data_IF_026140526003
#
_entry.id   IF_026140526003
#
_cell.length_a   1.000
_cell.length_b   1.000
_cell.length_c   1.000
_cell.angle_alpha   90.00
_cell.angle_beta   90.00
_cell.angle_gamma   90.00
#
_symmetry.space_group_name_H-M   'P 1'
#
loop_
_entity.id
_entity.type
_entity.pdbx_description
1 polymer ?
#
# COMPACT_ATOMS: atom_id res chain seq x y z
N UNK A 1 -18.80 -26.61 5.06
CA UNK A 1 -20.22 -26.08 4.39
C UNK A 1 -20.67 -26.80 3.08
N UNK A 2 -21.93 -27.14 2.52
CA UNK A 2 -22.33 -27.77 1.42
C UNK A 2 -23.49 -26.52 0.90
N UNK A 3 -22.69 -26.09 -0.43
CA UNK A 3 -23.89 -25.41 -0.89
C UNK A 3 -25.74 -25.82 -1.20
N UNK A 4 -26.39 -24.64 -1.39
CA UNK A 4 -27.93 -25.25 -1.84
C UNK A 4 -28.06 -25.95 -3.08
N UNK A 5 -26.67 -25.99 -3.67
CA UNK A 5 -26.40 -27.45 -5.14
C UNK A 5 -25.57 -28.51 -4.68
N UNK A 6 -25.34 -28.87 -3.65
CA UNK A 6 -24.24 -29.75 -3.39
C UNK A 6 -22.75 -29.63 -3.57
N UNK A 7 -22.44 -28.25 -4.11
CA UNK A 7 -21.58 -27.64 -3.77
C UNK A 7 -20.41 -27.70 -2.23
N UNK A 8 -19.45 -27.80 -2.36
CA UNK A 8 -18.32 -28.01 -1.00
C UNK A 8 -18.20 -26.59 -1.47
N UNK A 9 -18.11 -25.30 -0.39
CA UNK A 9 -17.96 -24.07 0.26
C UNK A 9 -16.80 -24.44 0.69
N UNK A 10 -15.19 -23.11 0.27
CA UNK A 10 -14.32 -22.84 0.75
C UNK A 10 -14.34 -21.47 0.85
N UNK A 11 -14.22 -20.82 2.65
CA UNK A 11 -14.18 -19.65 2.28
C UNK A 11 -12.59 -18.74 1.92
N UNK A 12 -12.71 -17.62 1.33
CA UNK A 12 -11.59 -17.18 1.29
C UNK A 12 -11.35 -15.65 1.90
N UNK A 13 -10.77 -15.12 2.98
CA UNK A 13 -11.11 -13.88 3.75
C UNK A 13 -10.36 -12.93 2.74
N UNK A 14 -10.97 -11.74 2.63
CA UNK A 14 -10.17 -10.30 2.27
C UNK A 14 -10.10 -9.31 3.13
N UNK A 15 -9.41 -8.42 3.59
CA UNK A 15 -9.25 -7.23 4.50
C UNK A 15 -8.62 -6.03 3.99
N UNK A 16 -9.18 -5.20 4.21
CA UNK A 16 -8.09 -4.05 4.08
C UNK A 16 -9.34 -2.77 4.64
N UNK A 17 -9.02 -1.61 4.41
CA UNK A 17 -9.49 -0.37 4.73
C UNK A 17 -11.14 0.19 4.00
N UNK A 18 -11.92 -0.97 4.21
CA UNK A 18 -13.21 -0.63 3.35
C UNK A 18 -14.18 0.65 3.96
N UNK A 19 -13.66 1.14 4.61
CA UNK A 19 -14.28 2.61 5.33
C UNK A 19 -13.12 3.57 5.66
N UNK A 20 -13.64 4.71 5.81
CA UNK A 20 -12.03 6.12 6.31
C UNK A 20 -11.26 6.63 4.78
N UNK A 21 -10.34 7.23 5.37
CA UNK A 21 -10.01 7.94 3.95
C UNK A 21 -9.22 7.32 3.09
N UNK A 22 -8.68 5.63 3.22
CA UNK A 22 -8.37 4.95 2.29
C UNK A 22 -9.27 3.66 1.70
N UNK A 23 -10.37 4.21 1.94
CA UNK A 23 -10.92 3.00 1.15
C UNK A 23 -11.84 2.91 -0.32
N UNK A 24 -11.13 4.19 -1.01
CA UNK A 24 -10.98 3.59 -2.74
C UNK A 24 -9.95 2.60 -2.77
N UNK A 25 -8.67 2.31 -1.94
CA UNK A 25 -8.01 1.43 -2.13
C UNK A 25 -8.50 0.17 -1.73
N UNK A 26 -8.85 -0.04 -0.45
CA UNK A 26 -9.01 -0.96 0.05
C UNK A 26 -10.73 -1.86 -0.97
N UNK A 27 -11.52 -1.19 -1.25
CA UNK A 27 -12.21 -1.34 -2.10
C UNK A 27 -11.98 -1.79 -3.41
N UNK A 28 -10.54 -1.12 -3.88
CA UNK A 28 -10.16 -1.70 -4.91
C UNK A 28 -9.28 -3.19 -4.92
N UNK A 29 -8.83 -3.39 -3.94
CA UNK A 29 -8.04 -4.87 -3.73
C UNK A 29 -9.38 -5.48 -3.31
N UNK A 30 -10.44 -5.68 -2.83
CA UNK A 30 -11.79 -6.45 -2.48
C UNK A 30 -12.38 -6.31 -3.90
N UNK A 31 -12.33 -5.69 -4.82
CA UNK A 31 -13.03 -5.87 -6.47
C UNK A 31 -12.16 -6.90 -7.22
N UNK A 32 -10.63 -6.63 -6.63
CA UNK A 32 -9.77 -7.81 -7.47
C UNK A 32 -10.07 -8.84 -6.89
N UNK A 33 -10.14 -9.66 -5.86
CA UNK A 33 -10.06 -10.63 -5.26
C UNK A 33 -11.39 -11.16 -5.78
N UNK A 34 -12.34 -10.35 -5.83
CA UNK A 34 -14.16 -10.82 -6.23
C UNK A 34 -14.11 -10.78 -7.31
N UNK A 35 -13.54 -10.19 -8.10
CA UNK A 35 -13.17 -11.28 -9.47
C UNK A 35 -12.08 -12.46 -9.64
N UNK A 36 -11.34 -12.41 -8.99
CA UNK A 36 -10.61 -14.09 -9.06
C UNK A 36 -11.50 -14.88 -7.98
N UNK A 37 -12.23 -14.42 -7.33
CA UNK A 37 -13.35 -15.81 -6.68
C UNK A 37 -14.39 -15.86 -7.87
N UNK A 38 -14.99 -14.75 -8.30
CA UNK A 38 -16.03 -14.88 -9.42
C UNK A 38 -15.27 -15.83 -10.79
N UNK A 39 -14.22 -15.79 -11.00
CA UNK A 39 -13.39 -16.52 -12.38
C UNK A 39 -12.96 -18.10 -12.12
N UNK A 40 -12.62 -18.30 -10.70
CA UNK A 40 -12.64 -19.35 -9.81
C UNK A 40 -13.84 -20.50 -9.99
N UNK A 41 -15.09 -19.90 -9.39
CA UNK A 41 -16.20 -20.53 -9.74
C UNK A 41 -16.84 -20.95 -11.20
N UNK A 42 -17.02 -19.70 -11.90
CA UNK A 42 -16.79 -19.90 -13.23
C UNK A 42 -15.89 -21.41 -13.94
N UNK A 43 -14.87 -21.60 -13.23
CA UNK A 43 -14.29 -22.35 -13.80
C UNK A 43 -14.72 -23.61 -13.14
N UNK A 44 -15.29 -23.86 -12.52
CA UNK A 44 -15.58 -25.14 -12.09
C UNK A 44 -14.51 -26.31 -11.89
N UNK A 45 -13.84 -25.52 -10.70
CA UNK A 45 -12.41 -26.30 -9.59
C UNK A 45 -12.41 -27.45 -9.24
N UNK A 46 -12.44 -28.41 -9.40
CA UNK A 46 -12.44 -29.48 -8.23
C UNK A 46 -11.26 -30.04 -7.52
N UNK A 47 -11.82 -30.49 -6.39
CA UNK A 47 -10.59 -31.01 -5.16
C UNK A 47 -11.30 -31.75 -4.70
N UNK A 48 -10.27 -32.44 -4.52
CA UNK A 48 -10.60 -34.40 -3.72
C UNK A 48 -12.04 -34.91 -4.61
N UNK A 49 -12.53 -34.57 -5.61
CA UNK A 49 -13.91 -35.01 -6.21
C UNK A 49 -14.61 -34.16 -6.05
N UNK A 50 -14.76 -32.92 -5.49
CA UNK A 50 -16.06 -32.47 -5.49
C UNK A 50 -15.93 -30.91 -5.96
N UNK A 51 -16.83 -30.31 -6.57
CA UNK A 51 -16.56 -29.12 -7.15
C UNK A 51 -16.70 -28.32 -6.36
N UNK A 52 -16.25 -27.37 -6.10
CA UNK A 52 -15.73 -26.16 -5.51
C UNK A 52 -16.32 -24.76 -5.58
N UNK A 53 -17.35 -24.11 -4.30
CA UNK A 53 -18.04 -23.12 -4.57
C UNK A 53 -16.92 -22.32 -3.50
N UNK A 54 -16.20 -21.03 -4.34
CA UNK A 54 -15.47 -20.13 -3.52
C UNK A 54 -15.85 -18.84 -2.76
N UNK A 55 -16.12 -18.56 -1.81
CA UNK A 55 -16.85 -17.81 -0.97
C UNK A 55 -15.55 -16.23 -0.65
N UNK A 56 -15.91 -15.03 -0.86
CA UNK A 56 -15.10 -13.87 -0.03
C UNK A 56 -16.13 -13.89 0.98
N UNK A 57 -14.80 -13.76 1.86
CA UNK A 57 -15.55 -13.21 3.33
C UNK A 57 -14.63 -11.56 3.35
N UNK A 58 -14.93 -10.39 3.50
CA UNK A 58 -14.60 -9.32 3.34
C UNK A 58 -14.88 -8.13 5.03
N UNK A 59 -13.80 -8.17 5.40
CA UNK A 59 -13.26 -7.60 7.05
C UNK A 59 -12.86 -6.34 6.81
N UNK A 60 -13.42 -5.10 7.24
CA UNK A 60 -12.92 -3.60 7.28
C UNK A 60 -11.92 -3.42 8.70
N UNK A 61 -10.14 -3.33 8.14
CA UNK A 61 -9.96 -2.96 9.07
C UNK A 61 -9.42 -1.55 9.27
N UNK A 62 -10.14 -0.66 8.96
CA UNK A 62 -10.43 0.81 8.96
C UNK A 62 -8.71 1.34 8.95
N UNK A 63 -7.48 0.64 8.28
CA UNK A 63 -6.48 0.71 8.18
C UNK A 63 -5.51 1.14 9.62
N UNK A 64 -6.43 0.51 10.76
CA UNK A 64 -6.11 0.67 11.99
C UNK A 64 -5.25 -0.67 12.17
N UNK A 65 -4.06 -1.00 13.04
CA UNK A 65 -3.41 -2.09 13.48
C UNK A 65 -4.47 -3.06 14.58
N UNK A 66 -4.88 -2.28 15.35
CA UNK A 66 -5.58 -3.05 16.16
C UNK A 66 -6.73 -3.53 15.92
N UNK A 67 -7.51 -3.14 15.02
CA UNK A 67 -8.75 -3.47 14.41
C UNK A 67 -8.48 -4.56 13.16
N UNK A 68 -7.15 -4.57 12.61
CA UNK A 68 -6.47 -5.58 11.91
C UNK A 68 -6.21 -7.08 12.36
N UNK A 69 -5.82 -7.20 13.73
CA UNK A 69 -5.79 -8.31 14.57
C UNK A 69 -6.99 -8.66 15.10
N UNK A 70 -8.20 -7.67 15.12
CA UNK A 70 -9.28 -8.27 15.71
C UNK A 70 -10.46 -9.30 14.14
N UNK A 71 -10.08 -8.68 13.03
CA UNK A 71 -10.70 -8.49 12.11
C UNK A 71 -9.92 -10.25 11.55
N UNK A 72 -8.46 -10.38 11.72
CA UNK A 72 -7.88 -11.73 11.15
C UNK A 72 -7.82 -12.69 12.43
N UNK A 73 -8.49 -12.30 13.68
CA UNK A 73 -9.17 -13.57 14.52
C UNK A 73 -10.51 -14.09 14.06
N UNK A 74 -11.54 -12.96 13.67
CA UNK A 74 -12.32 -12.87 13.19
C UNK A 74 -12.76 -14.10 11.77
N UNK A 75 -12.00 -14.26 10.76
CA UNK A 75 -11.90 -14.97 9.69
C UNK A 75 -10.92 -16.41 10.21
N UNK A 76 -10.44 -16.63 11.53
CA UNK A 76 -9.79 -17.62 11.76
C UNK A 76 -11.19 -18.43 12.60
N UNK A 77 -12.00 -17.49 13.26
CA UNK A 77 -12.94 -18.29 13.46
C UNK A 77 -14.28 -18.99 12.57
N UNK A 78 -14.17 -17.77 11.07
CA UNK A 78 -14.84 -18.45 10.00
C UNK A 78 -14.36 -19.11 9.30
N UNK A 79 -13.12 -19.57 9.75
CA UNK A 79 -12.52 -21.06 8.76
C UNK A 79 -12.32 -20.81 7.63
N UNK A 80 -11.90 -19.32 6.94
CA UNK A 80 -11.02 -19.39 5.43
C UNK A 80 -10.18 -20.10 5.79
N UNK A 81 -9.64 -20.57 4.13
CA UNK A 81 -8.62 -21.67 3.67
C UNK A 81 -7.26 -20.11 3.22
N UNK A 82 -7.51 -18.98 3.08
CA UNK A 82 -6.83 -18.48 2.80
C UNK A 82 -7.31 -16.97 3.03
N UNK A 83 -6.21 -15.96 3.25
CA UNK A 83 -6.24 -14.43 2.81
C UNK A 83 -5.97 -13.89 2.17
N UNK A 84 -6.32 -13.06 1.40
CA UNK A 84 -6.18 -11.85 0.06
C UNK A 84 -6.24 -10.41 1.33
N UNK A 85 -4.87 -10.72 1.58
CA UNK A 85 -4.60 -8.63 2.23
C UNK A 85 -3.64 -8.99 3.16
N UNK A 86 -3.64 -8.11 4.56
CA UNK A 86 -4.28 -6.57 4.46
C UNK A 86 -3.80 -5.73 3.29
N UNK A 87 -3.91 -4.56 3.40
CA UNK A 87 -3.36 -3.61 2.36
C UNK A 87 -2.52 -2.79 3.15
N UNK A 88 -2.51 -2.53 4.18
CA UNK A 88 -1.82 -1.20 4.66
C UNK A 88 -0.66 -2.41 5.55
N UNK A 89 0.51 -2.13 5.13
CA UNK A 89 1.66 -2.81 6.13
C UNK A 89 1.89 -2.98 7.08
N UNK A 90 0.81 -1.84 8.13
CA UNK A 90 0.87 -1.82 10.04
C UNK A 90 -0.10 -2.44 10.00
N UNK A 91 -1.22 -2.99 9.28
CA UNK A 91 -2.39 -3.97 9.90
C UNK A 91 -2.02 -4.64 9.32
N UNK A 92 -1.22 -5.24 7.79
CA UNK A 92 -0.46 -6.96 7.78
C UNK A 92 0.22 -7.45 8.64
N UNK A 93 1.63 -6.79 9.20
CA UNK A 93 2.57 -7.12 10.17
C UNK A 93 1.86 -8.15 11.64
N UNK A 94 0.94 -7.58 11.63
CA UNK A 94 0.76 -7.93 13.27
C UNK A 94 -0.66 -9.42 12.68
N UNK A 95 -1.29 -9.02 12.00
CA UNK A 95 -2.11 -9.81 11.20
C UNK A 95 -1.38 -11.56 11.10
N UNK A 96 0.06 -10.80 10.22
CA UNK A 96 0.54 -12.29 9.77
C UNK A 96 0.82 -13.51 10.96
N UNK A 97 0.86 -13.28 12.29
CA UNK A 97 0.99 -13.69 13.52
C UNK A 97 0.05 -14.46 13.60
N UNK A 98 -1.30 -14.09 13.37
CA UNK A 98 -2.75 -14.65 13.71
C UNK A 98 -2.54 -16.01 12.40
N UNK A 99 -2.30 -15.73 11.49
CA UNK A 99 -2.49 -16.66 10.60
C UNK A 99 -1.71 -17.70 10.65
N UNK A 100 0.02 -17.28 10.82
CA UNK A 100 0.60 -18.07 10.96
C UNK A 100 0.48 -18.92 12.00
N UNK A 101 0.04 -18.47 12.99
CA UNK A 101 -0.33 -19.68 14.29
C UNK A 101 -1.68 -20.35 13.85
N UNK A 102 -2.33 -20.17 12.95
CA UNK A 102 -3.44 -21.00 12.21
C UNK A 102 -2.99 -21.82 11.10
N UNK A 103 -1.77 -21.76 10.64
CA UNK A 103 -1.44 -22.03 9.39
C UNK A 103 -2.03 -22.04 7.99
N UNK A 104 -2.60 -20.51 8.48
CA UNK A 104 -3.33 -20.19 6.98
C UNK A 104 -2.78 -19.33 6.23
N UNK A 105 -2.24 -19.51 4.74
CA UNK A 105 -1.82 -18.37 4.11
C UNK A 105 -2.05 -17.33 3.83
N UNK A 106 -1.82 -16.44 4.04
CA UNK A 106 -1.93 -14.57 3.61
C UNK A 106 -0.95 -14.13 2.29
N UNK A 107 -1.66 -13.43 1.56
CA UNK A 107 -0.75 -12.93 0.27
C UNK A 107 -1.64 -11.61 0.38
N UNK A 108 -0.48 -10.46 0.75
CA UNK A 108 -0.96 -8.93 0.58
C UNK A 108 -0.76 -8.29 -0.92
N UNK A 109 -1.73 -8.18 -1.61
CA UNK A 109 -1.32 -7.10 -2.45
C UNK A 109 -0.80 -5.85 -2.48
N UNK A 110 -0.70 -5.23 -1.21
CA UNK A 110 -0.49 -4.17 -0.92
C UNK A 110 0.87 -3.45 0.05
N UNK A 111 0.84 -4.42 0.81
CA UNK A 111 1.50 -4.04 1.73
C UNK A 111 3.09 -4.23 1.77
N UNK A 112 4.10 -3.15 1.15
CA UNK A 112 5.37 -3.39 0.77
C UNK A 112 6.35 -3.34 1.97
N UNK A 113 6.21 -3.16 3.37
CA UNK A 113 6.97 -2.64 4.43
C UNK A 113 8.06 -3.88 4.47
N UNK A 114 9.37 -4.16 4.17
CA UNK A 114 10.48 -5.56 4.23
C UNK A 114 9.63 -6.55 5.45
N UNK A 115 9.26 -5.99 6.78
CA UNK A 115 9.63 -6.72 8.12
C UNK A 115 8.12 -7.80 7.68
N UNK A 116 7.01 -7.61 6.77
CA UNK A 116 5.96 -8.22 6.36
C UNK A 116 6.45 -9.52 6.20
N UNK A 117 7.40 -10.36 5.34
CA UNK A 117 8.23 -11.14 4.46
C UNK A 117 9.50 -11.52 5.45
N UNK A 118 9.83 -10.93 6.41
CA UNK A 118 10.94 -11.15 7.07
C UNK A 118 10.67 -11.45 8.66
N UNK A 119 9.64 -11.67 8.99
CA UNK A 119 9.43 -12.43 10.37
C UNK A 119 9.24 -14.05 10.38
N UNK A 120 10.10 -14.65 9.40
CA UNK A 120 10.02 -15.96 9.43
C UNK A 120 8.46 -16.71 9.30
N UNK A 121 7.37 -16.18 8.95
CA UNK A 121 6.73 -16.72 8.75
C UNK A 121 5.66 -17.82 7.51
N UNK A 122 6.20 -18.82 7.19
CA UNK A 122 6.22 -19.41 5.67
C UNK A 122 4.61 -19.22 5.59
N UNK A 123 3.71 -18.56 5.96
CA UNK A 123 2.13 -18.15 5.15
C UNK A 123 2.00 -16.64 4.93
N UNK A 124 3.35 -16.01 5.43
CA UNK A 124 3.13 -14.75 4.80
C UNK A 124 3.68 -14.58 3.26
N UNK A 125 2.89 -13.92 2.23
CA UNK A 125 3.01 -13.97 0.83
C UNK A 125 3.03 -12.49 0.73
N UNK A 126 3.93 -11.62 -0.35
CA UNK A 126 3.31 -10.57 -0.83
C UNK A 126 3.56 -11.03 -2.81
N UNK A 127 2.63 -9.72 -3.35
CA UNK A 127 2.86 -10.26 -5.30
C UNK A 127 3.33 -9.29 -5.88
N UNK A 128 3.86 -8.27 -5.34
CA UNK A 128 4.43 -6.89 -5.29
C UNK A 128 6.03 -6.43 -4.99
N UNK A 129 6.83 -5.79 -5.50
CA UNK A 129 7.68 -5.43 -5.12
C UNK A 129 8.29 -4.21 -3.31
N UNK A 130 9.01 -4.66 -2.46
CA UNK A 130 9.07 -4.42 -1.54
C UNK A 130 9.59 -2.69 -1.13
N UNK A 131 9.78 -2.32 0.16
CA UNK A 131 10.04 -1.61 0.05
C UNK A 131 11.42 -1.13 0.09
N UNK A 132 12.18 -1.98 0.05
CA UNK A 132 13.81 -2.05 0.07
C UNK A 132 14.45 -1.88 -1.63
N UNK A 133 13.14 -2.63 -2.70
CA UNK A 133 13.18 -2.10 -3.93
C UNK A 133 13.00 -0.68 -4.13
N UNK A 134 11.53 -0.20 -3.70
CA UNK A 134 11.49 0.88 -3.98
C UNK A 134 12.32 2.41 -3.42
N UNK A 135 12.25 2.49 -2.54
CA UNK A 135 13.46 3.18 -1.65
C UNK A 135 14.29 3.41 -2.63
N UNK A 136 15.14 2.00 -2.86
CA UNK A 136 16.29 2.19 -3.59
C UNK A 136 16.54 3.08 -4.95
N UNK A 137 15.01 2.48 -5.70
CA UNK A 137 14.53 3.31 -7.10
C UNK A 137 14.24 4.48 -7.34
N UNK A 138 13.44 4.79 -5.96
CA UNK A 138 13.47 5.87 -5.32
C UNK A 138 14.19 7.38 -5.50
N UNK A 139 15.57 6.79 -4.24
CA UNK A 139 16.65 7.43 -4.11
C UNK A 139 17.77 7.69 -4.83
N UNK A 140 18.20 6.72 -5.94
CA UNK A 140 18.47 6.91 -7.47
C UNK A 140 17.70 7.78 -8.33
N UNK A 141 16.38 7.51 -8.32
CA UNK A 141 15.79 8.44 -9.40
C UNK A 141 15.66 9.93 -8.85
N UNK A 142 15.37 10.23 -7.96
CA UNK A 142 15.89 11.62 -7.12
C UNK A 142 17.01 12.39 -7.19
N UNK A 143 18.31 11.44 -7.00
CA UNK A 143 19.90 11.91 -7.31
C UNK A 143 20.30 11.90 -8.09
N UNK A 144 20.21 10.85 -9.21
CA UNK A 144 20.55 10.48 -10.42
C UNK A 144 19.60 11.20 -12.12
N UNK A 145 18.37 11.26 -11.68
CA UNK A 145 17.73 11.62 -12.52
C UNK A 145 17.20 12.94 -12.21
N UNK A 146 16.33 13.04 -11.09
CA UNK A 146 16.14 14.49 -11.11
C UNK A 146 17.31 15.56 -10.56
N UNK A 147 18.04 15.18 -10.38
CA UNK A 147 19.82 16.00 -10.16
C UNK A 147 19.87 16.62 -8.54
N UNK A 148 18.75 16.40 -7.96
CA UNK A 148 18.61 16.42 -6.39
C UNK A 148 19.49 16.29 -5.31
N UNK A 149 20.37 17.28 -5.09
CA UNK A 149 21.40 17.16 -4.04
C UNK A 149 20.61 17.53 -2.62
N UNK A 150 19.95 18.42 -2.21
CA UNK A 150 19.37 18.75 -1.24
C UNK A 150 18.01 18.04 -0.75
N UNK A 151 17.80 17.51 -0.29
CA UNK A 151 16.40 16.56 -0.34
C UNK A 151 15.79 16.66 1.33
N UNK A 152 14.72 17.06 1.45
CA UNK A 152 13.84 17.19 2.99
C UNK A 152 12.99 15.54 3.03
N UNK A 153 12.91 15.00 4.01
CA UNK A 153 11.88 13.97 4.54
C UNK A 153 10.41 14.45 4.67
N UNK A 154 9.32 14.04 4.61
CA UNK A 154 8.51 14.06 5.76
C UNK A 154 7.80 12.33 5.56
N UNK A 155 7.56 11.58 6.50
CA UNK A 155 7.07 10.47 6.59
C UNK A 155 5.58 10.75 7.98
N UNK A 156 4.82 9.85 7.78
CA UNK A 156 3.71 9.79 8.40
C UNK A 156 3.63 8.81 9.68
N UNK A 157 4.85 8.18 9.94
CA UNK A 157 5.58 7.23 11.17
C UNK A 157 4.68 6.16 11.21
N UNK A 158 3.59 5.71 9.98
CA UNK A 158 3.11 4.70 9.66
C UNK A 158 4.43 3.45 9.56
N UNK A 159 4.30 2.01 9.51
CA UNK A 159 5.14 1.07 9.09
C UNK A 159 5.51 1.48 7.61
N UNK A 160 4.62 1.24 7.25
CA UNK A 160 4.83 1.79 5.74
C UNK A 160 5.72 2.95 5.35
N UNK A 161 5.01 3.95 6.09
CA UNK A 161 5.61 5.78 5.45
C UNK A 161 7.12 5.55 5.98
N UNK A 162 7.10 5.56 7.17
CA UNK A 162 8.68 5.36 7.84
C UNK A 162 9.45 4.16 6.75
N UNK A 163 8.90 3.08 7.09
CA UNK A 163 10.05 2.36 6.73
C UNK A 163 10.28 2.78 4.75
N UNK A 164 9.24 3.17 4.16
CA UNK A 164 9.92 3.49 3.12
C UNK A 164 11.12 4.62 3.09
N UNK A 165 10.78 5.32 3.66
CA UNK A 165 11.24 7.06 4.32
C UNK A 165 12.63 6.18 4.43
N UNK A 166 13.16 4.93 5.41
CA UNK A 166 14.14 4.70 5.69
C UNK A 166 15.23 3.92 4.95
N UNK A 167 14.57 3.58 3.58
CA UNK A 167 15.10 2.72 2.28
C UNK A 167 15.42 4.09 1.85
N UNK A 168 14.36 5.22 1.21
CA UNK A 168 14.58 6.11 0.32
C UNK A 168 16.04 6.85 1.33
N UNK A 169 15.90 7.07 2.53
CA UNK A 169 17.05 8.06 2.96
C UNK A 169 18.43 7.32 2.74
N UNK A 170 18.29 5.95 2.75
CA UNK A 170 19.39 4.83 2.46
C UNK A 170 20.23 5.16 1.50
N UNK A 171 19.44 5.06 0.18
CA UNK A 171 19.68 4.94 -1.04
C UNK A 171 20.09 6.49 -1.84
N UNK A 172 19.29 7.43 -1.27
CA UNK A 172 19.99 8.69 -1.69
C UNK A 172 21.40 9.02 -1.03
N UNK A 173 21.33 8.70 0.13
CA UNK A 173 22.85 8.65 0.95
C UNK A 173 24.19 7.99 -0.04
N UNK A 174 23.63 6.89 -0.28
CA UNK A 174 24.52 5.81 -1.20
C UNK A 174 24.61 6.62 -2.53
N UNK A 175 23.62 7.36 -2.79
CA UNK A 175 23.77 7.83 -4.70
C UNK A 175 24.58 9.10 -4.64
N UNK A 176 24.80 9.99 -3.16
CA UNK A 176 25.35 10.88 -2.81
C UNK A 176 24.63 12.11 -2.62
N UNK A 177 23.26 11.97 -2.55
CA UNK A 177 22.63 13.37 -2.28
C UNK A 177 22.75 13.71 -0.20
N UNK A 178 21.97 14.64 -0.21
CA UNK A 178 21.99 15.10 1.43
C UNK A 178 20.76 15.28 1.78
N UNK A 179 20.53 14.50 2.99
CA UNK A 179 19.15 14.87 3.54
C UNK A 179 19.57 15.87 4.70
N UNK A 180 18.37 16.83 4.17
CA UNK A 180 19.09 18.39 5.02
C UNK A 180 17.46 18.29 6.45
N UNK A 181 16.80 17.15 6.32
CA UNK A 181 16.09 17.38 7.57
C UNK A 181 15.43 15.93 7.44
N UNK A 182 14.55 15.79 8.37
CA UNK A 182 13.21 14.94 8.61
C UNK A 182 12.47 14.94 9.17
N UNK A 183 11.08 15.11 8.43
CA UNK A 183 9.98 15.80 9.39
C UNK A 183 8.85 14.66 9.79
N UNK A 184 7.65 15.27 10.11
CA UNK A 184 7.13 13.89 10.74
C UNK A 184 5.50 14.19 10.88
N UNK A 185 4.54 13.50 10.51
CA UNK A 185 3.00 13.93 10.82
C UNK A 185 2.97 12.66 10.62
N UNK A 186 0.98 12.63 10.39
CA UNK A 186 0.16 11.67 10.52
C UNK A 186 -0.79 11.35 10.00
N UNK A 187 -1.44 10.24 10.11
CA UNK A 187 -2.50 9.77 9.15
C UNK A 187 -3.73 10.82 9.63
N UNK A 188 -3.43 11.37 10.48
CA UNK A 188 -5.06 12.62 10.74
C UNK A 188 -4.67 14.15 10.36
N UNK A 189 -3.48 14.22 10.41
CA UNK A 189 -3.13 15.64 9.94
C UNK A 189 -3.56 16.13 8.64
N UNK A 190 -3.92 17.37 8.41
CA UNK A 190 -4.48 18.14 7.87
C UNK A 190 -4.07 19.34 7.47
N UNK A 191 -3.04 20.25 8.50
CA UNK A 191 -2.67 21.23 8.37
C UNK A 191 -0.95 20.55 8.64
N UNK A 192 0.23 20.99 7.51
CA UNK A 192 1.39 20.94 7.33
C UNK A 192 2.52 22.22 7.44
N UNK A 193 1.25 23.05 7.51
CA UNK A 193 1.80 24.24 7.91
C UNK A 193 3.46 24.65 8.43
N UNK A 194 3.53 24.31 9.74
CA UNK A 194 4.64 24.36 9.98
C UNK A 194 5.93 23.41 9.90
N UNK A 195 5.49 22.33 9.77
CA UNK A 195 6.99 21.43 8.72
C UNK A 195 7.19 21.91 7.63
N UNK A 196 6.44 22.43 6.85
CA UNK A 196 6.49 23.24 5.39
C UNK A 196 7.23 24.45 5.65
N UNK A 197 7.09 25.34 6.74
CA UNK A 197 7.76 26.38 6.71
C UNK A 197 9.20 25.89 6.98
N UNK A 198 9.61 25.02 7.68
CA UNK A 198 10.55 24.47 8.92
C UNK A 198 11.43 24.02 7.25
N UNK A 199 10.96 23.49 6.29
CA UNK A 199 11.63 22.70 4.99
C UNK A 199 12.01 24.06 4.31
N UNK A 200 11.22 24.74 4.11
CA UNK A 200 11.13 26.12 3.06
C UNK A 200 12.25 26.92 3.82
N UNK A 201 12.58 27.18 4.98
CA UNK A 201 14.01 27.77 5.10
C UNK A 201 14.91 27.18 5.07
N UNK A 202 15.14 25.81 4.86
CA UNK A 202 16.15 24.79 4.14
C UNK A 202 16.49 25.26 2.58
N UNK A 203 15.52 25.22 2.09
CA UNK A 203 15.61 25.60 0.63
C UNK A 203 15.56 24.09 -0.07
N UNK A 204 15.34 22.85 0.27
CA UNK A 204 15.67 21.59 -0.68
C UNK A 204 15.24 21.80 -2.51
N UNK A 205 16.32 20.80 -2.64
CA UNK A 205 15.54 20.64 -4.08
C UNK A 205 14.41 19.64 -4.07
N UNK A 206 14.57 18.86 -3.04
CA UNK A 206 13.23 17.97 -3.31
C UNK A 206 12.98 17.36 -2.03
N UNK A 207 11.42 17.54 -1.56
CA UNK A 207 10.78 17.22 -0.99
C UNK A 207 10.13 15.02 -1.18
N UNK A 208 10.83 13.98 -0.47
CA UNK A 208 10.33 12.70 -0.14
C UNK A 208 9.05 12.95 0.46
N UNK A 209 7.83 12.03 0.68
CA UNK A 209 7.39 12.47 1.02
C UNK A 209 6.65 10.51 1.46
N UNK A 210 7.18 9.36 2.83
CA UNK A 210 6.43 8.24 2.67
C UNK A 210 5.28 8.40 3.43
N UNK A 211 3.96 8.26 2.71
CA UNK A 211 2.41 7.94 3.46
C UNK A 211 1.75 8.20 2.46
N UNK A 212 0.56 8.12 2.40
CA UNK A 212 -0.77 8.22 1.80
C UNK A 212 -1.44 9.54 1.26
N UNK A 213 -2.02 9.15 0.12
CA UNK A 213 -2.67 9.69 -0.19
C UNK A 213 -3.54 11.18 -0.35
N UNK A 214 -3.94 10.58 1.09
CA UNK A 214 -5.54 12.00 2.12
C UNK A 214 -4.63 12.78 2.56
N UNK A 215 -3.03 12.62 2.83
CA UNK A 215 -2.31 13.95 3.57
C UNK A 215 -1.24 14.44 2.85
N UNK A 216 -0.98 13.80 1.13
CA UNK A 216 0.09 14.31 0.10
C UNK A 216 -1.15 15.23 -0.51
N UNK A 217 -1.89 15.25 -0.95
CA UNK A 217 -2.94 16.28 -1.83
C UNK A 217 -3.34 17.08 -0.91
N UNK A 218 -3.59 17.21 -0.09
CA UNK A 218 -3.50 18.84 0.95
C UNK A 218 -2.28 19.45 0.93
N UNK A 219 -1.67 18.20 1.22
CA UNK A 219 0.26 18.60 1.18
C UNK A 219 0.81 19.66 0.08
N UNK A 220 0.41 19.18 -0.99
CA UNK A 220 0.61 20.09 -1.97
C UNK A 220 -0.35 21.36 -2.35
N UNK A 221 -0.85 21.63 -1.82
CA UNK A 221 -1.76 22.81 -2.19
C UNK A 221 -0.89 23.67 -0.97
N UNK A 222 -0.63 23.25 0.14
CA UNK A 222 -0.18 23.87 0.83
C UNK A 222 1.38 24.42 0.80
N UNK A 223 2.31 23.20 -0.18
CA UNK A 223 3.55 23.79 -0.67
C UNK A 223 3.66 24.56 -1.52
N UNK A 224 2.06 24.82 -2.62
CA UNK A 224 1.74 25.45 -3.23
C UNK A 224 1.45 27.30 -2.33
N UNK A 225 1.15 26.97 -2.05
CA UNK A 225 0.71 28.06 -0.75
C UNK A 225 1.64 29.01 -0.16
N UNK A 226 3.04 28.22 0.36
CA UNK A 226 3.97 28.79 0.87
C UNK A 226 5.09 29.05 -0.04
N UNK A 227 4.59 29.07 -1.36
CA UNK A 227 6.01 29.24 -2.66
C UNK A 227 6.93 27.93 -2.67
N UNK A 228 6.46 27.10 -2.01
CA UNK A 228 7.86 26.18 -2.12
C UNK A 228 7.93 25.21 -3.42
N UNK A 229 9.28 25.47 -4.37
CA UNK A 229 9.35 25.26 -5.86
C UNK A 229 10.45 24.33 -5.76
N UNK A 230 10.50 23.21 -4.55
CA UNK A 230 11.07 21.63 -4.80
C UNK A 230 10.19 20.84 -5.22
N UNK A 231 10.64 19.92 -6.20
CA UNK A 231 10.19 18.48 -6.66
C UNK A 231 9.24 17.82 -5.56
N UNK A 232 8.31 16.82 -5.64
CA UNK A 232 7.70 16.04 -5.22
C UNK A 232 7.55 14.75 -5.31
N UNK A 233 8.39 13.73 -4.07
CA UNK A 233 8.34 12.62 -4.95
C UNK A 233 7.64 11.97 -3.79
N UNK A 234 6.98 10.94 -3.95
CA UNK A 234 6.48 9.99 -3.10
C UNK A 234 6.29 8.34 -3.33
N UNK A 235 6.01 7.60 -2.49
CA UNK A 235 6.23 5.69 -2.92
C UNK A 235 4.76 6.28 -3.48
N UNK A 236 4.17 4.37 -3.66
CA UNK A 236 2.69 4.11 -4.48
C UNK A 236 1.50 4.59 -3.42
N UNK A 237 1.86 4.79 -2.23
CA UNK A 237 0.41 5.51 -1.09
C UNK A 237 -0.04 6.76 -1.65
N UNK A 238 0.93 7.12 -2.86
CA UNK A 238 -0.02 8.55 -3.30
C UNK A 238 -0.10 8.41 -4.56
N UNK A 239 0.24 7.31 -5.46
CA UNK A 239 -0.03 7.01 -6.98
C UNK A 239 -1.25 6.53 -6.69
N UNK A 240 -2.49 7.69 -6.82
CA UNK A 240 -3.86 7.04 -6.90
C UNK A 240 -4.90 8.18 -7.95
N UNK A 241 -5.71 7.62 -8.14
CA UNK A 241 -7.00 9.02 -8.76
C UNK A 241 -7.32 10.21 -7.83
N UNK A 242 -7.06 9.23 -6.48
CA UNK A 242 -8.03 10.15 -5.37
C UNK A 242 -6.88 11.49 -4.67
N UNK A 243 -5.42 11.30 -5.17
CA UNK A 243 -4.19 11.92 -5.24
C UNK A 243 -4.76 13.36 -6.10
N UNK A 244 -4.65 12.86 -7.15
CA UNK A 244 -5.09 13.98 -8.75
C UNK A 244 -6.39 14.61 -7.84
N UNK A 245 -7.38 14.37 -7.53
CA UNK A 245 -8.57 14.61 -6.82
C UNK A 245 -8.38 15.71 -5.62
N UNK A 246 -7.54 15.37 -4.37
CA UNK A 246 -7.40 15.96 -3.59
C UNK A 246 -5.73 17.40 -3.72
N UNK A 247 -5.10 17.13 -4.23
CA UNK A 247 -4.27 17.66 -5.18
C UNK A 247 -4.38 18.95 -6.21
N UNK A 248 -5.50 18.32 -7.02
CA UNK A 248 -5.99 19.51 -7.93
C UNK A 248 -4.85 19.77 -9.07
N UNK A 249 -4.41 21.20 -9.43
CA UNK A 249 -3.68 21.92 -10.28
C UNK A 249 -2.18 21.30 -9.41
N UNK A 250 -2.25 21.52 -8.42
CA UNK A 250 -0.87 21.53 -7.32
C UNK A 250 -0.25 20.21 -7.21
N UNK A 251 -0.67 19.21 -7.95
CA UNK A 251 -0.41 17.82 -8.40
C UNK A 251 0.37 17.64 -9.05
N UNK A 252 0.26 18.48 -10.17
CA UNK A 252 1.14 18.73 -11.63
C UNK A 252 2.65 18.24 -11.55
N UNK A 253 3.26 17.62 -12.14
CA UNK A 253 4.82 17.19 -11.78
C UNK A 253 5.42 16.93 -10.36
N UNK A 254 3.80 15.85 -10.03
CA UNK A 254 4.67 15.23 -8.80
C UNK A 254 5.26 13.55 -9.22
N UNK A 255 6.11 13.18 -8.75
CA UNK A 255 6.72 11.90 -9.16
C UNK A 255 5.83 10.79 -7.89
N UNK A 256 5.67 9.67 -8.28
CA UNK A 256 5.54 8.34 -7.77
C UNK A 256 5.93 7.04 -8.17
N UNK A 257 6.00 6.48 -6.93
CA UNK A 257 6.56 5.07 -7.17
C UNK A 257 5.52 4.42 -7.93
N UNK A 258 5.65 2.90 -8.51
CA UNK A 258 4.88 1.69 -8.49
C UNK A 258 5.56 0.48 -8.56
N UNK A 259 4.58 -0.36 -7.20
CA UNK A 259 5.86 -1.72 -6.99
C UNK A 259 5.50 -3.04 -7.97
N UNK A 260 5.05 -2.52 -9.10
CA UNK A 260 4.49 -3.54 -10.38
C UNK A 260 5.03 -2.85 -11.82
N UNK A 261 4.90 -3.71 -11.90
CA UNK A 261 4.64 -3.21 -13.99
C UNK A 261 3.04 -2.23 -14.22
N UNK A 262 3.62 -1.63 -15.13
CA UNK A 262 2.30 -1.21 -16.06
C UNK A 262 1.27 -2.48 -16.11
N UNK A 263 0.16 -2.43 -16.75
CA UNK A 263 -1.23 -3.56 -16.70
C UNK A 263 -0.87 -4.00 -17.97
N UNK A 264 -0.38 -3.01 -19.14
CA UNK A 264 -0.16 -3.26 -20.36
C UNK A 264 1.24 -3.87 -20.72
N UNK A 265 2.28 -3.98 -19.83
CA UNK A 265 3.43 -4.57 -20.32
C UNK A 265 3.36 -5.95 -18.99
N UNK A 266 2.09 -6.60 -18.23
CA UNK A 266 1.76 -7.64 -17.42
C UNK A 266 1.17 -8.54 -18.54
N UNK A 267 1.81 -10.21 -18.51
CA UNK A 267 0.52 -10.51 -19.41
C UNK A 267 -0.74 -11.10 -18.74
N UNK A 268 -1.46 -11.06 -19.70
CA UNK A 268 -3.33 -10.70 -19.66
C UNK A 268 -3.47 -9.13 -18.71
N UNK A 269 -2.86 -8.53 -19.03
CA UNK A 269 -3.21 -7.23 -18.11
C UNK A 269 -4.03 -6.04 -18.41
N UNK A 270 -4.12 -6.68 -20.20
CA UNK A 270 -5.08 -5.71 -20.93
C UNK A 270 -6.37 -6.91 -20.49
N UNK A 271 -6.41 -7.79 -20.45
CA UNK A 271 -7.71 -8.56 -20.24
C UNK A 271 -8.05 -8.34 -19.04
N UNK A 272 -7.20 -8.65 -18.29
CA UNK A 272 -7.83 -8.39 -16.59
C UNK A 272 -8.38 -6.48 -16.44
N UNK A 273 -7.58 -5.59 -17.52
CA UNK A 273 -7.97 -4.38 -17.45
C UNK A 273 -9.82 -4.02 -17.77
N UNK A 274 -10.04 -5.07 -19.21
CA UNK A 274 -11.30 -5.20 -19.52
C UNK A 274 -12.49 -5.99 -18.48
N UNK A 275 -11.79 -6.58 -18.45
CA UNK A 275 -12.98 -7.29 -17.16
C UNK A 275 -12.98 -7.01 -15.85
N UNK A 276 -12.33 -5.90 -14.92
CA UNK A 276 -12.24 -5.21 -13.93
C UNK A 276 -12.47 -3.75 -14.21
#
# INVERSE_FOLDING_TARGET
EESNDGRKVVNIGHVGPLTGPQSHLGKDNERGAALAIDEANQSRIVIGGEVIEFRLLSEDDEANPQKGTVVAERLMDANVAGVVGHLNSGTTIPASKIYFDAGVPQVSPSATAIEFTHQGYETAYRVMANDEQQGKVLGDFAVKTLGARSIAIIDDRSAYGKGLADEFESAVKQAGGTIMTREFTDKTKIDFTAILTTIKGLDPDLIFYGGMDAQAGPMMKQINNLGLTANFLGGDGIQTTQFTVLSGAEGEGVYASSPGLPLGQMKGGTEFRDKY
#
